data_IF_925864302967
#
_entry.id   IF_925864302967
#
_cell.length_a   1.000
_cell.length_b   1.000
_cell.length_c   1.000
_cell.angle_alpha   90.00
_cell.angle_beta   90.00
_cell.angle_gamma   90.00
#
_symmetry.space_group_name_H-M   'P 1'
#
loop_
_entity.id
_entity.type
_entity.pdbx_description
1 polymer ?
#
# COMPACT_ATOMS: atom_id res chain seq x y z
N UNK A 1 -3.05 -14.50 -18.24
CA UNK A 1 -2.88 -12.90 -18.38
C UNK A 1 -4.00 -12.20 -17.68
N UNK A 2 -3.72 -11.47 -16.89
CA UNK A 2 -5.31 -10.48 -16.59
C UNK A 2 -5.22 -8.93 -16.71
N UNK A 3 -5.75 -8.32 -16.58
CA UNK A 3 -5.45 -7.07 -16.98
C UNK A 3 -6.18 -6.25 -15.55
N UNK A 4 -5.24 -5.15 -14.83
CA UNK A 4 -5.56 -4.60 -13.57
C UNK A 4 -5.29 -3.10 -13.70
N UNK A 5 -6.22 -2.58 -13.85
CA UNK A 5 -5.81 -0.78 -13.56
C UNK A 5 -4.48 -0.53 -14.50
N UNK A 6 -4.89 -0.96 -15.83
CA UNK A 6 -3.39 -0.83 -17.47
C UNK A 6 -2.45 -1.53 -16.97
N UNK A 7 -2.24 -2.06 -15.92
CA UNK A 7 -1.58 -3.31 -15.34
C UNK A 7 -1.66 -4.74 -15.95
N UNK A 8 -0.96 -5.12 -17.30
CA UNK A 8 -0.36 -6.70 -17.62
C UNK A 8 0.01 -7.42 -16.71
N UNK A 9 -0.70 -8.32 -15.45
CA UNK A 9 -0.54 -9.31 -14.72
C UNK A 9 -0.26 -10.87 -15.44
N UNK A 10 0.71 -10.86 -14.97
CA UNK A 10 0.84 -12.74 -16.02
C UNK A 10 -0.01 -13.90 -14.85
N UNK A 11 -0.23 -13.75 -13.73
CA UNK A 11 -1.00 -14.28 -13.05
C UNK A 11 -2.31 -13.13 -12.25
N UNK A 12 -3.54 -13.29 -11.99
CA UNK A 12 -4.64 -13.06 -11.57
C UNK A 12 -4.37 -12.67 -9.55
N UNK A 13 -3.03 -13.24 -9.37
CA UNK A 13 -2.94 -13.63 -7.75
C UNK A 13 -2.11 -12.29 -7.37
N UNK A 14 -2.66 -11.07 -6.74
CA UNK A 14 -1.65 -9.93 -6.20
C UNK A 14 -2.04 -10.46 -4.40
N UNK A 15 -0.17 -10.24 -3.72
CA UNK A 15 0.21 -10.16 -2.54
C UNK A 15 0.09 -9.37 -1.67
N UNK A 16 -0.72 -8.80 -0.94
CA UNK A 16 -1.20 -7.70 -0.55
C UNK A 16 -0.13 -6.88 0.61
N UNK A 17 0.04 -5.69 0.50
CA UNK A 17 0.45 -5.15 1.71
C UNK A 17 0.22 -5.34 3.00
N UNK A 18 1.72 -5.60 3.54
CA UNK A 18 1.46 -6.43 5.17
C UNK A 18 1.37 -7.79 5.11
N UNK A 19 1.52 -8.37 4.43
CA UNK A 19 1.83 -9.83 4.06
C UNK A 19 3.38 -10.07 3.37
N UNK A 20 3.96 -9.70 2.49
CA UNK A 20 5.34 -10.00 2.12
C UNK A 20 6.46 -8.82 2.57
N UNK A 21 6.18 -8.19 3.21
CA UNK A 21 7.30 -7.51 3.45
C UNK A 21 7.69 -6.13 2.40
N UNK A 22 8.58 -5.97 1.89
CA UNK A 22 9.59 -5.52 0.70
C UNK A 22 9.42 -6.23 -0.38
N UNK A 23 8.74 -7.35 -0.30
CA UNK A 23 8.59 -8.46 -1.75
C UNK A 23 9.68 -9.12 -2.14
N UNK A 24 10.95 -8.88 -0.92
CA UNK A 24 12.36 -9.81 -0.75
C UNK A 24 12.12 -11.38 0.13
N UNK A 25 11.46 -11.09 0.90
CA UNK A 25 11.28 -11.91 2.26
C UNK A 25 10.81 -13.50 1.93
N UNK A 26 9.67 -13.68 0.72
CA UNK A 26 9.41 -14.81 0.80
C UNK A 26 10.06 -15.50 -0.86
N UNK A 27 10.78 -14.80 -1.54
CA UNK A 27 11.89 -15.17 -2.61
C UNK A 27 12.97 -15.85 -2.06
N UNK A 28 12.92 -16.07 -0.52
CA UNK A 28 14.21 -16.83 0.48
C UNK A 28 13.51 -18.39 0.54
N UNK A 29 12.17 -18.65 0.48
CA UNK A 29 11.41 -19.96 1.11
C UNK A 29 11.50 -20.60 -0.21
N UNK A 30 11.87 -21.86 0.19
CA UNK A 30 12.50 -23.26 -1.65
C UNK A 30 10.85 -23.37 -1.74
N UNK A 31 10.96 -23.11 -3.45
CA UNK A 31 9.71 -23.21 -4.26
C UNK A 31 8.77 -21.97 -4.11
N UNK A 32 9.02 -21.12 -3.64
CA UNK A 32 8.37 -19.83 -4.09
C UNK A 32 9.08 -18.88 -4.86
N UNK A 33 8.54 -18.20 -5.62
CA UNK A 33 9.14 -16.94 -6.53
C UNK A 33 8.09 -16.18 -6.93
N UNK A 34 8.00 -14.77 -7.19
CA UNK A 34 7.54 -13.44 -7.18
C UNK A 34 6.70 -13.92 -8.91
N UNK A 35 7.84 -14.85 -9.34
CA UNK A 35 6.68 -15.34 -10.74
C UNK A 35 5.67 -16.01 -10.60
N UNK A 36 5.36 -16.42 -9.72
CA UNK A 36 4.26 -17.38 -9.12
C UNK A 36 3.08 -16.26 -8.87
N UNK A 37 3.43 -15.24 -8.90
CA UNK A 37 2.17 -14.11 -8.30
C UNK A 37 2.05 -12.80 -9.54
N UNK A 38 1.26 -12.20 -9.69
CA UNK A 38 0.47 -11.12 -10.83
C UNK A 38 1.53 -10.07 -10.49
N UNK A 39 1.39 -9.22 -8.93
CA UNK A 39 2.04 -8.17 -8.17
C UNK A 39 2.20 -8.73 -6.71
N UNK A 40 3.41 -7.42 -6.69
CA UNK A 40 3.50 -8.02 -5.05
C UNK A 40 3.28 -6.45 -4.65
N UNK A 41 2.43 -6.22 -4.05
CA UNK A 41 2.07 -4.90 -2.88
C UNK A 41 2.99 -4.75 -1.91
N UNK A 42 3.73 -3.61 -1.80
CA UNK A 42 5.42 -3.63 -0.64
C UNK A 42 4.24 -3.09 0.77
N UNK A 43 5.26 -3.25 1.54
CA UNK A 43 5.16 -2.75 3.17
C UNK A 43 4.37 -1.12 2.72
N UNK A 44 3.69 -1.11 3.67
CA UNK A 44 3.34 0.83 3.62
C UNK A 44 3.76 1.46 3.89
N UNK A 45 4.06 2.48 3.46
CA UNK A 45 5.20 3.51 3.84
C UNK A 45 4.92 5.07 4.26
N UNK A 46 5.32 5.45 4.73
CA UNK A 46 5.15 6.70 4.96
C UNK A 46 6.15 7.56 4.38
N UNK A 47 5.72 8.70 4.93
CA UNK A 47 6.99 10.08 4.75
C UNK A 47 7.79 9.70 5.26
N UNK A 48 8.07 10.13 6.82
CA UNK A 48 8.96 9.23 7.68
C UNK A 48 9.33 8.21 8.24
N UNK A 49 10.39 7.53 8.17
CA UNK A 49 10.44 6.13 9.14
C UNK A 49 9.37 6.15 10.37
N UNK A 50 8.65 4.95 10.55
CA UNK A 50 7.97 4.49 11.67
C UNK A 50 8.10 3.68 12.70
N UNK A 51 8.79 3.49 13.37
CA UNK A 51 8.65 2.01 14.40
C UNK A 51 7.78 1.25 14.83
N UNK A 52 6.48 1.58 14.57
CA UNK A 52 5.40 1.16 15.00
C UNK A 52 5.02 1.23 16.34
N UNK A 53 4.14 0.18 16.50
CA UNK A 53 3.36 0.24 18.07
C UNK A 53 4.82 -0.24 18.81
N UNK A 54 4.61 -0.22 20.42
CA UNK A 54 5.00 -1.29 21.22
C UNK A 54 5.04 -2.65 20.91
N UNK A 55 6.21 -3.16 21.26
CA UNK A 55 5.71 -5.35 21.34
C UNK A 55 4.78 -5.07 22.57
N UNK A 56 4.10 -6.20 23.00
CA UNK A 56 3.49 -7.11 22.02
C UNK A 56 2.59 -6.80 21.05
N UNK A 57 2.55 -6.87 19.98
CA UNK A 57 1.82 -5.76 18.74
C UNK A 57 1.37 -7.00 18.01
N UNK A 58 1.62 -8.60 18.49
CA UNK A 58 1.03 -9.60 17.39
C UNK A 58 0.44 -10.36 18.55
N UNK A 59 -0.32 -11.38 18.40
CA UNK A 59 -0.73 -12.33 19.32
C UNK A 59 -1.78 -13.46 18.21
N UNK A 60 -1.86 -14.79 18.14
CA UNK A 60 -2.83 -15.62 18.37
C UNK A 60 -3.67 -15.72 18.84
N UNK A 61 -4.69 -16.41 18.23
CA UNK A 61 -6.06 -16.83 18.75
C UNK A 61 -6.55 -18.04 18.31
N UNK A 62 -7.51 -18.84 18.67
CA UNK A 62 -7.72 -20.19 18.54
C UNK A 62 -7.88 -20.80 17.03
N UNK A 63 -8.48 -19.26 16.29
CA UNK A 63 -9.10 -19.41 15.08
C UNK A 63 -8.38 -18.39 14.22
N UNK A 64 -7.00 -17.42 14.26
CA UNK A 64 -6.27 -16.89 13.72
C UNK A 64 -5.34 -16.06 14.56
N UNK A 65 -5.32 -14.45 13.96
CA UNK A 65 -4.15 -14.04 14.72
C UNK A 65 -4.24 -12.14 14.31
N UNK A 66 -4.42 -11.59 15.86
CA UNK A 66 -4.63 -10.08 15.74
C UNK A 66 -3.59 -9.86 16.24
N UNK A 67 -3.36 -8.11 15.65
CA UNK A 67 -2.09 -7.50 14.88
C UNK A 67 -2.52 -5.90 15.68
N UNK A 68 -1.67 -5.29 15.55
CA UNK A 68 -1.47 -4.06 16.01
C UNK A 68 -0.04 -3.61 15.63
N UNK A 69 0.43 -3.70 14.56
CA UNK A 69 1.84 -3.53 14.01
C UNK A 69 2.20 -1.85 13.88
N UNK A 70 0.98 -0.78 13.65
CA UNK A 70 1.14 0.69 13.79
C UNK A 70 2.17 0.47 12.29
N UNK A 71 2.23 0.67 11.16
CA UNK A 71 2.50 1.17 10.36
C UNK A 71 4.47 0.88 9.99
N UNK A 72 4.96 0.12 10.73
CA UNK A 72 6.30 -0.08 10.97
C UNK A 72 6.84 0.09 9.42
N UNK A 73 7.42 0.91 9.45
CA UNK A 73 8.52 0.68 7.92
C UNK A 73 9.89 1.95 7.67
N UNK A 74 10.49 2.07 7.17
CA UNK A 74 11.97 2.35 6.57
C UNK A 74 11.81 4.08 6.57
N UNK A 75 10.18 4.58 5.89
CA UNK A 75 10.08 5.94 5.28
C UNK A 75 10.71 5.98 4.19
N UNK A 76 10.23 6.93 3.13
CA UNK A 76 10.14 7.11 1.18
C UNK A 76 11.46 6.63 0.92
N UNK A 77 12.63 7.61 1.63
CA UNK A 77 13.75 7.75 1.31
C UNK A 77 14.21 6.49 1.25
N UNK A 78 14.74 5.55 2.38
CA UNK A 78 14.94 3.78 2.54
C UNK A 78 14.32 3.37 1.10
N UNK A 79 13.10 3.13 1.32
CA UNK A 79 12.04 2.62 0.24
C UNK A 79 13.00 2.55 -1.05
N UNK A 80 12.82 3.84 -1.60
CA UNK A 80 13.24 4.24 -2.96
C UNK A 80 14.99 3.85 -3.11
N UNK A 81 16.19 4.59 -2.21
CA UNK A 81 17.22 4.35 -2.39
C UNK A 81 17.37 3.05 -2.44
N UNK A 82 17.18 2.07 -1.21
CA UNK A 82 18.43 1.00 -0.92
C UNK A 82 16.84 -0.15 -0.73
N UNK A 83 16.10 -0.25 -0.95
CA UNK A 83 14.84 -1.01 -0.97
C UNK A 83 14.88 -1.92 -2.46
N UNK A 84 14.22 -0.74 -3.54
CA UNK A 84 13.55 -0.75 -4.62
C UNK A 84 14.63 -1.57 -5.19
N UNK A 85 15.97 -0.62 -5.82
CA UNK A 85 16.90 -0.85 -6.43
C UNK A 85 17.39 -2.83 -6.44
N UNK A 86 16.53 -3.43 -5.23
CA UNK A 86 17.27 -4.64 -4.83
C UNK A 86 16.00 -5.85 -5.61
N UNK A 87 14.97 -4.67 -6.11
CA UNK A 87 13.79 -5.78 -6.62
C UNK A 87 13.82 -6.19 -7.83
N UNK A 88 13.47 -7.60 -8.53
CA UNK A 88 13.68 -7.80 -9.81
C UNK A 88 11.88 -7.54 -10.31
N UNK A 89 12.28 -6.94 -11.46
CA UNK A 89 11.09 -6.58 -11.59
C UNK A 89 10.95 -7.27 -13.11
N UNK A 90 11.62 -8.41 -13.21
CA UNK A 90 11.99 -9.09 -14.18
C UNK A 90 10.70 -9.93 -14.19
N UNK A 91 10.84 -10.58 -12.96
CA UNK A 91 10.08 -11.36 -12.20
C UNK A 91 8.07 -11.44 -11.96
N UNK A 92 7.97 -10.16 -11.35
CA UNK A 92 6.43 -9.77 -11.55
C UNK A 92 6.14 -7.82 -11.43
N UNK A 93 5.08 -7.86 -10.94
CA UNK A 93 4.79 -6.39 -10.79
C UNK A 93 4.88 -5.88 -9.76
N UNK A 94 5.61 -4.84 -9.33
CA UNK A 94 5.35 -3.82 -8.24
C UNK A 94 5.00 -2.92 -7.74
N UNK A 95 3.81 -2.82 -6.80
CA UNK A 95 2.80 -1.99 -6.26
C UNK A 95 3.45 -1.40 -5.17
N UNK A 96 3.51 0.07 -4.79
CA UNK A 96 3.88 0.96 -3.52
C UNK A 96 2.53 0.88 -2.90
N UNK A 97 2.65 0.34 -1.84
CA UNK A 97 1.23 0.99 -0.41
C UNK A 97 2.05 2.45 0.17
N UNK A 98 1.09 3.07 -0.19
CA UNK A 98 1.38 4.27 0.58
C UNK A 98 0.35 4.74 1.45
N UNK A 99 0.87 5.64 3.03
CA UNK A 99 -0.08 5.69 3.85
C UNK A 99 0.57 7.32 4.04
N UNK A 100 -0.42 8.26 4.90
CA UNK A 100 0.21 9.44 5.61
C UNK A 100 -0.77 10.12 6.39
N UNK A 101 -0.41 10.58 7.72
CA UNK A 101 -1.19 11.28 8.59
C UNK A 101 -1.97 12.27 8.42
N UNK A 102 -1.14 13.33 6.93
CA UNK A 102 -2.05 14.15 6.52
C UNK A 102 -2.75 14.16 4.61
N UNK A 103 -3.39 14.85 4.34
CA UNK A 103 -3.43 14.79 3.05
C UNK A 103 -2.18 15.27 1.72
N UNK A 104 -2.04 16.00 2.80
CA UNK A 104 -0.47 16.72 1.74
C UNK A 104 0.73 15.88 2.11
N UNK A 105 1.15 14.50 3.50
CA UNK A 105 1.97 13.57 3.47
C UNK A 105 1.59 12.72 1.94
N UNK A 106 0.19 12.54 1.93
CA UNK A 106 -0.24 11.49 0.76
C UNK A 106 0.51 11.74 -0.49
N UNK A 107 0.43 13.72 -1.38
CA UNK A 107 0.91 13.50 -2.41
C UNK A 107 1.95 13.94 -2.26
N UNK A 108 2.95 14.53 -0.92
CA UNK A 108 4.17 14.30 -1.18
C UNK A 108 4.62 12.86 -1.76
N UNK A 109 4.11 11.89 -0.86
CA UNK A 109 4.83 10.31 -1.51
C UNK A 109 4.55 9.99 -2.49
N UNK A 110 3.20 10.42 -2.98
CA UNK A 110 2.80 10.08 -4.57
C UNK A 110 3.87 10.43 -5.60
N UNK A 111 4.39 12.07 -5.04
CA UNK A 111 5.46 12.63 -6.00
C UNK A 111 6.43 11.96 -5.97
N UNK A 112 7.00 11.75 -4.74
CA UNK A 112 8.39 10.86 -4.91
C UNK A 112 8.23 9.62 -4.76
N UNK A 113 7.48 9.11 -5.43
CA UNK A 113 7.34 7.72 -6.25
C UNK A 113 7.38 7.76 -7.68
N UNK A 114 6.45 9.39 -8.51
CA UNK A 114 6.27 9.29 -9.44
C UNK A 114 7.45 9.02 -10.22
N UNK A 115 8.75 9.30 -9.77
CA UNK A 115 10.23 9.63 -11.00
C UNK A 115 10.66 7.96 -10.86
N UNK A 116 9.91 6.96 -9.80
CA UNK A 116 10.46 6.02 -9.57
C UNK A 116 10.10 4.77 -10.47
N UNK A 117 10.76 3.76 -11.02
CA UNK A 117 10.24 2.68 -11.53
C UNK A 117 9.14 1.80 -10.71
N UNK A 118 8.66 2.08 -9.79
CA UNK A 118 7.53 1.26 -9.60
C UNK A 118 6.08 1.19 -10.47
N UNK A 119 5.35 0.09 -10.08
CA UNK A 119 4.20 -0.39 -11.30
C UNK A 119 3.15 0.83 -10.77
N UNK A 120 2.58 1.08 -10.08
CA UNK A 120 1.35 1.66 -9.61
C UNK A 120 1.42 2.10 -8.06
N UNK A 121 0.57 2.72 -7.66
CA UNK A 121 0.67 3.31 -6.13
C UNK A 121 -0.81 2.80 -5.48
N UNK A 122 -0.46 2.10 -4.43
CA UNK A 122 -1.78 1.77 -3.76
C UNK A 122 -1.65 2.96 -2.27
N UNK A 123 -2.85 3.83 -2.52
CA UNK A 123 -3.33 4.50 -1.46
C UNK A 123 -4.05 3.86 -0.03
N UNK A 124 -3.58 3.70 0.84
CA UNK A 124 -3.52 2.92 1.87
C UNK A 124 -4.41 3.82 3.20
N UNK A 125 -5.97 4.02 2.81
CA UNK A 125 -6.93 5.18 3.91
C UNK A 125 -7.83 3.53 4.66
N UNK A 126 -7.10 2.74 4.93
CA UNK A 126 -8.10 1.43 5.58
C UNK A 126 -7.22 1.14 6.87
N UNK A 127 -5.99 1.29 7.43
CA UNK A 127 -5.22 0.97 8.47
C UNK A 127 -6.04 1.54 9.57
N UNK A 128 -6.24 0.43 10.76
CA UNK A 128 -7.20 0.92 12.08
C UNK A 128 -6.01 1.22 13.06
N UNK A 129 -4.51 1.03 12.86
CA UNK A 129 -3.55 0.91 13.92
C UNK A 129 -3.01 2.54 14.13
N UNK A 130 -3.79 3.64 13.39
CA UNK A 130 -2.70 4.53 13.19
C UNK A 130 -3.78 5.78 13.89
N UNK A 131 -3.32 6.67 14.67
CA UNK A 131 -4.29 7.66 15.32
C UNK A 131 -4.80 8.66 13.91
N UNK A 132 -4.07 8.78 13.37
CA UNK A 132 -4.38 10.29 12.30
C UNK A 132 -3.92 9.29 10.61
N UNK A 133 -4.70 9.72 10.26
CA UNK A 133 -4.89 9.05 8.57
C UNK A 133 -5.88 7.53 8.65
N UNK A 134 -4.95 6.73 7.71
CA UNK A 134 -5.46 5.75 7.67
C UNK A 134 -7.08 5.47 7.63
N UNK A 135 -7.94 4.39 8.27
CA UNK A 135 -8.93 4.28 8.46
C UNK A 135 -10.05 5.31 9.04
N UNK A 136 -9.39 6.47 9.83
CA UNK A 136 -10.17 7.54 9.75
C UNK A 136 -10.63 8.36 8.40
N UNK A 137 -9.51 8.45 7.74
CA UNK A 137 -10.03 9.48 6.33
C UNK A 137 -10.47 8.24 5.10
N UNK A 138 -10.56 6.86 4.77
CA UNK A 138 -11.48 5.99 4.13
C UNK A 138 -12.84 6.02 5.15
N UNK A 139 -13.07 6.35 6.64
CA UNK A 139 -14.48 6.23 6.75
C UNK A 139 -15.14 7.72 6.37
N UNK A 140 -14.42 8.47 5.94
CA UNK A 140 -15.27 9.80 5.63
C UNK A 140 -14.99 9.75 3.82
N UNK A 141 -15.74 9.94 3.14
CA UNK A 141 -16.13 9.90 1.59
C UNK A 141 -15.01 11.24 1.26
N UNK A 142 -15.61 12.55 2.02
CA UNK A 142 -14.74 13.73 1.42
C UNK A 142 -13.67 14.28 1.61
N UNK A 143 -12.88 13.41 2.78
CA UNK A 143 -11.10 13.05 3.10
C UNK A 143 -10.95 12.17 2.01
N UNK A 144 -11.48 10.65 1.74
CA UNK A 144 -11.27 10.31 0.88
C UNK A 144 -10.73 10.59 -0.57
N UNK A 145 -11.73 11.01 -0.96
CA UNK A 145 -11.90 12.07 -2.28
C UNK A 145 -10.76 12.97 -2.24
N UNK A 146 -10.49 14.20 -1.24
CA UNK A 146 -9.32 14.67 -1.29
C UNK A 146 -7.44 13.65 -1.02
N UNK A 147 -7.88 12.54 -0.31
CA UNK A 147 -6.44 12.07 -0.12
C UNK A 147 -5.81 11.76 -2.05
N UNK A 148 -7.12 11.21 -2.70
CA UNK A 148 -7.44 10.58 -3.82
C UNK A 148 -6.61 11.39 -4.85
N UNK A 149 -7.01 12.65 -4.54
CA UNK A 149 -6.88 14.10 -5.61
C UNK A 149 -5.81 14.52 -5.61
N UNK A 150 -5.19 14.39 -4.47
CA UNK A 150 -3.76 15.36 -4.12
C UNK A 150 -2.78 13.98 -4.73
N UNK A 151 -2.79 12.61 -4.52
CA UNK A 151 -2.28 11.88 -5.00
C UNK A 151 -1.94 11.60 -6.39
N UNK A 152 -3.51 11.70 -7.02
CA UNK A 152 -3.78 12.26 -8.85
C UNK A 152 -2.91 13.54 -9.22
N UNK A 153 -3.31 14.52 -8.66
CA UNK A 153 -2.45 15.59 -8.97
C UNK A 153 -0.79 15.76 -9.18
N UNK A 154 -0.22 14.66 -8.47
CA UNK A 154 1.31 14.80 -8.36
C UNK A 154 1.90 13.31 -8.26
N UNK A 155 1.14 12.92 -9.02
CA UNK A 155 1.67 11.46 -10.18
C UNK A 155 1.24 11.09 -11.47
N UNK A 156 1.77 10.62 -12.33
CA UNK A 156 0.71 10.13 -12.96
C UNK A 156 0.68 8.20 -13.42
N UNK A 157 1.24 8.00 -12.20
CA UNK A 157 1.33 6.30 -11.86
C UNK A 157 -0.41 5.41 -12.15
N UNK A 158 -0.71 4.87 -12.63
CA UNK A 158 -1.95 4.16 -11.91
C UNK A 158 -2.26 4.00 -10.48
N UNK A 159 -3.54 4.40 -9.87
CA UNK A 159 -3.56 4.49 -8.56
C UNK A 159 -4.38 3.58 -8.20
N UNK A 160 -4.58 2.84 -7.28
CA UNK A 160 -5.20 1.84 -6.74
C UNK A 160 -6.11 2.58 -5.21
N UNK A 161 -6.96 2.62 -4.95
CA UNK A 161 -7.18 3.05 -3.59
C UNK A 161 -8.12 2.04 -2.90
N UNK A 162 -7.49 1.53 -1.71
CA UNK A 162 -7.34 0.45 -0.67
C UNK A 162 -8.54 1.21 0.30
N UNK A 163 -9.58 0.29 0.43
CA UNK A 163 -11.07 0.60 1.57
C UNK A 163 -10.90 0.01 2.73
N UNK A 164 -11.46 -0.02 3.61
CA UNK A 164 -11.76 -0.37 4.64
C UNK A 164 -13.12 -0.98 4.26
N UNK A 165 -13.78 -2.25 4.66
CA UNK A 165 -14.91 -2.76 5.00
C UNK A 165 -15.49 -2.41 5.78
N UNK A 166 -15.06 -2.23 7.01
CA UNK A 166 -15.98 -1.31 8.14
C UNK A 166 -16.59 -0.08 8.26
N UNK A 167 -17.01 0.25 7.16
CA UNK A 167 -18.05 1.35 6.84
C UNK A 167 -19.30 1.35 6.43
N UNK A 168 -20.07 2.42 6.79
CA UNK A 168 -21.64 2.22 6.42
C UNK A 168 -21.95 1.98 4.80
N UNK A 169 -21.36 3.06 3.94
CA UNK A 169 -21.16 2.66 2.58
C UNK A 169 -20.44 2.58 1.79
N UNK A 170 -19.83 1.55 1.75
CA UNK A 170 -18.33 1.46 0.92
C UNK A 170 -18.87 1.72 -0.62
N UNK A 171 -20.02 1.57 -1.69
CA UNK A 171 -20.01 1.86 -2.65
C UNK A 171 -20.33 3.36 -2.99
N UNK A 172 -20.46 4.53 -1.85
CA UNK A 172 -20.84 5.65 -1.91
C UNK A 172 -18.75 5.64 -1.88
N UNK A 173 -18.58 5.24 -0.81
CA UNK A 173 -16.91 5.91 -0.48
C UNK A 173 -15.86 5.36 -1.89
N UNK A 174 -16.50 4.54 -2.45
CA UNK A 174 -15.22 4.10 -3.44
C UNK A 174 -16.00 5.14 -4.75
N UNK A 175 -17.15 5.29 -4.83
CA UNK A 175 -17.43 6.44 -5.87
C UNK A 175 -16.86 7.72 -5.72
N UNK A 176 -16.73 8.38 -4.15
CA UNK A 176 -16.17 9.22 -4.42
C UNK A 176 -14.80 9.99 -4.87
N UNK A 177 -14.09 8.20 -4.66
CA UNK A 177 -12.36 8.02 -4.91
C UNK A 177 -12.35 7.72 -6.68
N UNK A 178 -13.25 7.39 -7.41
CA UNK A 178 -13.47 7.64 -8.65
C UNK A 178 -13.24 8.97 -9.09
N UNK A 179 -14.28 9.95 -8.41
CA UNK A 179 -14.77 10.99 -8.73
C UNK A 179 -13.24 12.03 -8.79
N UNK A 180 -12.39 11.67 -7.77
CA UNK A 180 -11.08 12.18 -7.50
C UNK A 180 -9.80 12.09 -8.73
#
# INVERSE_FOLDING_TARGET
>A
KTEFCGLSLDSPIILLSGCVGFGEEYTRIKGFSNKDTGAVCLKGTTLEPRLGNIPHRVTETPSGMINAIGLQNPGVDVVINDIMPNLDKTETRFIINVSGSSVEEYGEIAKRFDDTDIDAIEINISCPNVKEGGVAFGNDPDMSYRVVEICRKNTSKPLITKLSPNQTDIAFSAQRCIDA
#
